data_IF_393109696922
#
_entry.id   IF_393109696922
#
_cell.length_a   1.000
_cell.length_b   1.000
_cell.length_c   1.000
_cell.angle_alpha   90.00
_cell.angle_beta   90.00
_cell.angle_gamma   90.00
#
_symmetry.space_group_name_H-M   'P 1'
#
loop_
_entity.id
_entity.type
_entity.pdbx_description
1 polymer ?
#
# COMPACT_ATOMS: atom_id res chain seq x y z
N UNK A 1 2.69 0.74 -4.50
CA UNK A 1 0.91 0.67 -5.13
C UNK A 1 0.89 1.48 -3.51
N UNK A 2 -0.20 0.21 -2.51
CA UNK A 2 -0.74 1.05 -1.69
C UNK A 2 0.05 2.44 -0.82
N UNK A 3 1.57 2.26 -0.46
CA UNK A 3 2.02 3.49 -0.35
C UNK A 3 1.22 4.87 -1.03
N UNK A 4 1.42 5.01 -2.18
CA UNK A 4 0.94 6.38 -2.97
C UNK A 4 -0.77 6.02 -2.73
N UNK A 5 -1.65 5.36 -2.55
CA UNK A 5 -2.89 5.33 -2.06
C UNK A 5 -3.35 5.83 -0.86
N UNK A 6 -2.14 5.93 0.19
CA UNK A 6 -2.93 6.06 1.26
C UNK A 6 -1.72 7.45 1.80
N UNK A 7 -1.06 7.95 1.11
CA UNK A 7 -0.53 8.91 1.08
C UNK A 7 -0.87 9.99 1.60
N UNK A 8 -1.50 10.57 1.40
CA UNK A 8 -2.67 11.92 1.45
C UNK A 8 -3.38 11.31 3.30
N UNK A 9 -3.78 10.15 3.58
CA UNK A 9 -4.42 9.77 4.44
C UNK A 9 -3.25 9.95 5.61
N UNK A 10 -1.86 9.42 5.42
CA UNK A 10 -0.14 9.62 6.43
C UNK A 10 -0.61 11.02 6.30
N UNK A 11 -0.53 11.72 5.63
CA UNK A 11 -0.06 13.99 5.95
C UNK A 11 -1.65 14.19 7.21
N UNK A 12 -2.99 13.34 6.55
CA UNK A 12 -3.94 14.02 7.49
C UNK A 12 -3.89 13.47 8.63
N UNK A 13 -2.74 11.93 9.31
CA UNK A 13 -2.30 11.88 10.43
C UNK A 13 -3.27 10.49 11.06
N UNK A 14 -3.52 9.65 9.80
CA UNK A 14 -4.62 8.69 9.59
C UNK A 14 -3.68 7.73 10.44
N UNK A 15 -4.39 7.23 12.37
CA UNK A 15 -3.55 6.23 12.95
C UNK A 15 -3.77 4.84 12.49
N UNK A 16 -4.97 4.62 11.73
CA UNK A 16 -4.62 3.48 11.08
C UNK A 16 -4.19 3.32 9.35
N UNK A 17 -3.64 4.28 8.90
CA UNK A 17 -3.15 4.32 8.35
C UNK A 17 -1.03 4.21 8.68
N UNK A 18 -1.11 4.61 9.33
CA UNK A 18 0.68 4.93 10.23
C UNK A 18 0.80 3.26 11.09
N UNK A 19 -0.87 3.26 11.77
CA UNK A 19 -0.28 1.73 12.23
C UNK A 19 -0.11 0.17 10.86
N UNK A 20 -1.00 0.48 10.16
CA UNK A 20 -0.56 -0.58 8.84
C UNK A 20 0.80 -0.16 7.88
N UNK A 21 1.03 0.61 7.87
CA UNK A 21 2.42 0.64 7.30
C UNK A 21 3.94 0.21 8.16
N UNK A 22 3.47 0.70 9.86
CA UNK A 22 3.84 0.10 10.43
C UNK A 22 4.35 -1.00 10.40
N UNK A 23 2.99 -1.74 11.06
CA UNK A 23 3.21 -3.31 10.55
C UNK A 23 3.51 -4.01 9.76
N UNK A 24 3.72 -3.50 8.37
CA UNK A 24 4.21 -3.95 7.16
C UNK A 24 5.63 -3.68 6.91
N UNK A 25 5.99 -2.27 7.75
CA UNK A 25 7.60 -2.23 7.40
C UNK A 25 8.45 -3.44 8.15
N UNK A 26 7.88 -3.59 9.85
CA UNK A 26 8.41 -4.10 10.53
C UNK A 26 8.22 -5.87 10.43
N UNK A 27 7.23 -6.35 9.67
CA UNK A 27 7.14 -7.74 9.05
C UNK A 27 8.10 -7.93 7.97
N UNK A 28 8.06 -6.97 7.24
CA UNK A 28 9.23 -7.39 5.99
C UNK A 28 10.71 -7.36 6.89
N UNK A 29 10.91 -6.30 7.63
CA UNK A 29 12.16 -6.37 8.57
C UNK A 29 12.10 -7.83 9.02
N UNK A 30 11.51 -8.07 9.89
CA UNK A 30 11.83 -9.57 10.51
C UNK A 30 11.88 -10.63 9.05
N UNK A 31 11.12 -10.92 7.95
CA UNK A 31 11.22 -11.89 7.08
C UNK A 31 12.29 -11.75 6.18
N UNK A 32 12.75 -10.36 6.14
CA UNK A 32 14.32 -10.24 5.62
C UNK A 32 15.09 -10.18 6.33
N UNK A 33 15.69 -10.46 7.82
CA UNK A 33 16.68 -10.54 8.50
C UNK A 33 17.64 -11.66 8.02
N UNK A 34 16.84 -12.66 7.75
CA UNK A 34 17.72 -13.78 7.38
C UNK A 34 19.10 -13.58 5.85
N UNK A 35 18.24 -12.93 5.31
CA UNK A 35 19.17 -12.52 3.87
C UNK A 35 19.58 -10.61 3.79
N UNK A 36 18.98 -10.03 4.77
CA UNK A 36 19.74 -8.41 5.11
C UNK A 36 19.83 -8.24 6.41
N UNK A 37 20.52 -8.99 7.08
CA UNK A 37 20.89 -8.54 8.31
C UNK A 37 21.03 -7.93 9.09
N UNK A 38 22.16 -6.78 8.88
CA UNK A 38 22.31 -5.31 9.19
C UNK A 38 22.06 -4.46 9.06
N UNK A 39 20.93 -4.17 7.48
CA UNK A 39 20.02 -3.67 6.97
C UNK A 39 18.98 -3.73 8.36
N UNK A 40 18.71 -4.89 8.36
CA UNK A 40 16.87 -5.19 9.01
C UNK A 40 17.18 -4.70 10.31
N UNK A 41 18.10 -4.73 10.87
CA UNK A 41 18.54 -4.30 12.08
C UNK A 41 18.71 -3.36 12.17
N UNK A 42 19.48 -2.49 11.34
CA UNK A 42 19.65 -0.82 11.57
C UNK A 42 18.07 -0.15 11.58
N UNK A 43 17.36 -0.52 10.33
CA UNK A 43 16.36 0.19 10.55
C UNK A 43 15.29 0.08 11.65
N UNK A 44 15.42 -1.17 11.96
CA UNK A 44 14.24 -2.04 12.98
C UNK A 44 14.56 -1.23 14.46
N UNK A 45 15.97 -1.17 14.81
CA UNK A 45 16.37 -0.65 16.08
C UNK A 45 16.41 0.88 15.98
N UNK A 46 16.39 1.93 15.23
CA UNK A 46 16.11 3.10 14.51
C UNK A 46 14.46 3.19 14.95
N UNK A 47 13.84 2.53 14.33
CA UNK A 47 12.00 2.70 14.22
C UNK A 47 11.62 2.74 15.12
N UNK A 48 11.61 1.26 15.59
CA UNK A 48 11.11 0.34 17.23
C UNK A 48 11.94 0.39 18.27
N UNK A 49 13.41 0.71 18.45
CA UNK A 49 14.64 0.53 19.37
C UNK A 49 14.44 -1.04 19.59
N UNK A 50 13.63 -2.18 18.65
CA UNK A 50 13.90 -3.37 19.06
C UNK A 50 14.58 -4.11 17.20
N UNK A 51 15.94 -4.81 17.96
CA UNK A 51 16.38 -5.55 16.43
C UNK A 51 15.01 -6.85 15.77
N UNK A 52 15.02 -6.89 14.20
CA UNK A 52 14.63 -7.50 13.97
C UNK A 52 14.81 -8.75 13.42
N UNK A 53 16.51 -9.30 13.65
CA UNK A 53 17.21 -9.89 13.74
C UNK A 53 17.36 -10.80 15.07
N UNK A 54 16.50 -10.26 16.45
CA UNK A 54 16.20 -10.78 17.59
C UNK A 54 14.85 -11.41 17.79
N UNK A 55 13.98 -11.90 16.35
CA UNK A 55 12.80 -12.23 16.18
C UNK A 55 12.98 -13.86 15.71
N UNK A 56 12.62 -14.86 16.27
CA UNK A 56 12.89 -16.26 16.37
C UNK A 56 11.30 -16.47 15.16
N UNK A 57 10.55 -15.97 15.01
CA UNK A 57 9.43 -16.60 14.26
C UNK A 57 8.99 -15.43 13.32
N UNK A 58 8.58 -16.48 12.01
CA UNK A 58 8.26 -15.30 10.99
C UNK A 58 6.98 -14.71 11.06
N UNK A 59 6.76 -13.71 10.74
CA UNK A 59 5.31 -13.12 10.48
C UNK A 59 4.05 -13.59 10.45
N UNK A 60 3.12 -13.55 11.14
CA UNK A 60 2.06 -14.85 10.94
C UNK A 60 0.93 -13.75 10.67
N UNK A 61 -0.18 -13.85 10.36
CA UNK A 61 -1.13 -12.90 9.82
C UNK A 61 -2.06 -13.22 10.76
N UNK A 62 -2.94 -11.68 10.98
CA UNK A 62 -3.47 -10.88 11.89
C UNK A 62 -5.01 -10.93 11.90
N UNK A 63 -5.25 -11.55 10.87
CA UNK A 63 -6.65 -11.34 10.51
C UNK A 63 -6.68 -12.41 9.79
N UNK A 64 -7.17 -13.69 10.40
CA UNK A 64 -7.72 -14.62 9.80
C UNK A 64 -8.94 -14.87 8.02
N UNK A 65 -9.65 -14.23 8.52
CA UNK A 65 -10.57 -13.73 7.29
C UNK A 65 -10.10 -13.06 6.44
N UNK A 66 -8.78 -12.76 6.19
CA UNK A 66 -8.27 -11.99 5.38
C UNK A 66 -6.94 -12.87 4.83
N UNK A 67 -6.73 -14.03 5.29
CA UNK A 67 -5.20 -14.82 4.57
C UNK A 67 -5.39 -15.39 3.61
N UNK A 68 -4.00 -16.03 3.41
CA UNK A 68 -4.38 -16.85 1.99
C UNK A 68 -5.54 -18.10 1.80
N UNK A 69 -6.03 -17.93 0.62
CA UNK A 69 -7.54 -19.16 0.79
C UNK A 69 -8.29 -18.86 1.56
N UNK A 70 -9.02 -17.53 2.36
CA UNK A 70 -9.61 -17.03 2.66
C UNK A 70 -10.69 -15.82 1.13
N UNK A 71 -12.03 -16.46 1.62
CA UNK A 71 -13.05 -15.95 0.50
C UNK A 71 -12.64 -14.25 0.15
N UNK A 72 -12.75 -13.41 1.30
CA UNK A 72 -12.51 -12.15 1.54
C UNK A 72 -11.44 -11.69 1.28
N UNK A 73 -10.20 -12.57 2.08
CA UNK A 73 -9.01 -12.17 1.11
C UNK A 73 -8.67 -12.36 0.12
N UNK A 74 -9.26 -12.95 -0.68
CA UNK A 74 -8.89 -13.35 -2.67
C UNK A 74 -9.30 -12.51 -2.76
N UNK A 75 -10.83 -12.50 -2.46
CA UNK A 75 -11.15 -11.27 -3.01
C UNK A 75 -10.67 -10.13 -3.27
N UNK A 76 -10.17 -9.75 -2.65
CA UNK A 76 -9.24 -8.22 -2.29
C UNK A 76 -8.30 -8.00 -2.79
N UNK A 77 -7.24 -9.69 -3.01
CA UNK A 77 -6.27 -9.50 -3.90
C UNK A 77 -6.45 -9.69 -5.03
N UNK A 78 -7.56 -10.04 -5.59
CA UNK A 78 -8.14 -10.02 -7.48
C UNK A 78 -7.85 -8.68 -7.37
N UNK A 79 -8.65 -7.77 -6.51
CA UNK A 79 -8.45 -6.18 -7.21
C UNK A 79 -7.10 -5.72 -7.02
N UNK A 80 -6.08 -6.16 -7.11
CA UNK A 80 -4.89 -5.74 -6.85
C UNK A 80 -4.42 -5.25 -8.10
N UNK A 81 -4.80 -6.34 -9.95
CA UNK A 81 -4.56 -6.00 -10.96
C UNK A 81 -5.33 -4.96 -11.11
N UNK A 82 -6.74 -4.77 -11.23
CA UNK A 82 -7.41 -3.79 -11.74
C UNK A 82 -6.60 -2.41 -11.16
N UNK A 83 -6.56 -2.27 -9.72
CA UNK A 83 -6.23 -0.98 -8.94
C UNK A 83 -4.48 -0.77 -9.86
N UNK A 84 -3.84 -1.35 -10.31
CA UNK A 84 -2.24 -1.38 -10.83
C UNK A 84 -2.50 -0.90 -12.08
N UNK A 85 -3.80 -1.31 -12.48
CA UNK A 85 -3.79 -1.25 -14.16
C UNK A 85 -4.69 0.50 -14.61
N UNK A 86 -5.13 1.00 -13.61
CA UNK A 86 -6.54 1.93 -13.11
C UNK A 86 -5.19 3.32 -13.52
N UNK A 87 -4.10 2.76 -11.95
CA UNK A 87 -3.16 3.83 -12.00
C UNK A 87 -2.24 3.60 -13.29
N UNK A 88 -1.94 3.12 -13.95
CA UNK A 88 -1.02 2.71 -14.48
C UNK A 88 -1.82 3.67 -16.06
N UNK A 89 -3.21 3.26 -16.37
CA UNK A 89 -3.87 3.79 -17.57
C UNK A 89 -3.71 5.19 -16.90
N UNK A 90 -4.07 5.93 -15.72
CA UNK A 90 -4.17 7.17 -15.58
C UNK A 90 -2.95 8.04 -15.33
N UNK A 91 -1.94 7.31 -14.95
CA UNK A 91 -0.92 7.89 -15.04
C UNK A 91 -0.48 8.16 -16.69
N UNK A 92 -0.71 7.46 -17.36
CA UNK A 92 -0.17 7.20 -19.01
C UNK A 92 -0.92 8.39 -19.67
N UNK A 93 -2.37 8.71 -19.32
CA UNK A 93 -3.11 9.55 -19.63
C UNK A 93 -3.16 10.90 -19.31
N UNK A 94 -2.26 10.93 -18.09
CA UNK A 94 -1.70 12.42 -17.79
C UNK A 94 -0.47 12.91 -18.92
N UNK A 95 0.06 11.87 -18.93
CA UNK A 95 1.29 11.95 -19.95
C UNK A 95 1.15 12.21 -21.25
N UNK A 96 0.20 11.44 -21.64
CA UNK A 96 -0.22 11.60 -23.27
C UNK A 96 -0.47 13.04 -23.15
N UNK A 97 -1.62 13.35 -22.09
CA UNK A 97 -2.23 15.08 -22.16
C UNK A 97 -1.16 16.03 -22.13
N UNK A 98 0.34 15.85 -21.91
CA UNK A 98 1.32 16.97 -21.24
C UNK A 98 0.78 17.53 -20.01
N UNK A 99 0.03 16.92 -19.43
CA UNK A 99 -0.19 17.04 -18.05
C UNK A 99 0.78 16.82 -16.54
N UNK A 100 1.04 17.35 -15.75
CA UNK A 100 2.01 17.31 -14.89
C UNK A 100 1.01 15.80 -14.26
N UNK A 101 1.46 15.01 -13.83
CA UNK A 101 1.17 14.10 -12.58
C UNK A 101 0.70 14.58 -11.21
N UNK A 102 0.92 15.90 -11.07
CA UNK A 102 0.46 16.86 -10.05
C UNK A 102 -0.86 17.10 -10.01
N UNK A 103 -1.49 17.56 -11.33
CA UNK A 103 -2.61 18.06 -11.49
C UNK A 103 -3.27 17.70 -11.88
N UNK A 104 -4.86 18.13 -11.57
CA UNK A 104 -6.41 17.04 -12.19
C UNK A 104 -6.16 16.62 -13.32
N UNK A 105 -7.31 15.60 -13.83
CA UNK A 105 -7.41 15.27 -14.61
C UNK A 105 -9.20 14.65 -14.85
N UNK A 106 -9.65 15.76 -15.93
CA UNK A 106 -10.84 14.94 -16.01
C UNK A 106 -11.58 14.20 -17.20
N UNK A 107 -12.60 13.64 -17.20
CA UNK A 107 -13.16 12.31 -17.72
C UNK A 107 -12.01 10.84 -17.52
N UNK A 108 -11.60 10.83 -16.42
CA UNK A 108 -11.68 9.29 -16.02
C UNK A 108 -12.65 8.60 -15.39
N UNK A 109 -13.52 7.37 -15.56
CA UNK A 109 -14.23 7.00 -14.47
C UNK A 109 -13.18 5.89 -14.16
N UNK A 110 -13.93 5.55 -12.95
CA UNK A 110 -13.66 4.57 -12.31
C UNK A 110 -14.02 3.40 -12.31
N UNK A 111 -13.36 1.78 -12.83
CA UNK A 111 -14.22 1.04 -12.51
C UNK A 111 -15.11 0.34 -11.79
N UNK A 112 -16.61 0.04 -11.69
CA UNK A 112 -17.67 -0.82 -10.65
C UNK A 112 -17.00 -1.58 -9.96
N UNK A 113 -16.05 -2.89 -10.03
CA UNK A 113 -15.27 -3.32 -9.09
C UNK A 113 -14.11 -2.61 -7.83
N UNK A 114 -14.01 -1.83 -8.65
CA UNK A 114 -12.74 -0.66 -7.32
C UNK A 114 -14.10 0.62 -7.03
N UNK A 115 -15.19 0.96 -7.21
CA UNK A 115 -16.25 1.68 -6.33
C UNK A 115 -15.74 1.75 -4.92
N UNK A 116 -15.39 0.58 -4.58
CA UNK A 116 -15.02 1.38 -2.66
C UNK A 116 -13.91 2.04 -2.52
N UNK A 117 -13.10 2.12 -3.40
CA UNK A 117 -11.97 2.80 -3.64
C UNK A 117 -11.87 4.19 -4.32
N UNK A 118 -13.18 4.47 -4.18
CA UNK A 118 -13.32 5.77 -4.96
C UNK A 118 -12.86 7.12 -4.45
N UNK A 119 -13.27 7.27 -3.14
CA UNK A 119 -12.36 8.52 -1.99
C UNK A 119 -10.95 8.43 -2.74
N UNK A 120 -10.09 7.08 -2.12
CA UNK A 120 -8.79 7.16 -2.53
C UNK A 120 -8.14 7.45 -3.61
N UNK A 121 -8.81 6.76 -4.98
CA UNK A 121 -8.54 6.72 -6.20
C UNK A 121 -8.47 8.22 -6.72
N UNK A 122 -9.35 8.81 -6.50
CA UNK A 122 -9.57 10.03 -6.74
C UNK A 122 -8.70 11.21 -5.86
N UNK A 123 -8.64 11.69 -4.47
CA UNK A 123 -7.50 11.82 -4.04
C UNK A 123 -6.46 11.78 -4.53
N UNK A 124 -5.67 10.32 -4.65
CA UNK A 124 -4.61 10.06 -5.30
C UNK A 124 -4.53 10.62 -6.19
N UNK A 125 -5.27 10.78 -7.50
CA UNK A 125 -4.84 11.37 -9.05
C UNK A 125 -6.19 12.20 -9.08
N UNK A 126 -6.58 13.53 -8.32
CA UNK A 126 -6.99 14.70 -8.37
C UNK A 126 -8.07 14.29 -9.35
N UNK A 127 -8.51 13.20 -9.21
CA UNK A 127 -9.79 13.30 -10.55
C UNK A 127 -10.97 13.98 -10.68
N UNK A 128 -11.54 14.76 -11.96
CA UNK A 128 -12.12 15.83 -11.89
C UNK A 128 -13.80 15.41 -12.42
#
# INVERSE_FOLDING_TARGET
HWLEMVKTRLYDEDKAAAWTIHRIVRDFLSAFSPICPFFSHHISQTIYSKSAVDVDSFPSNIVSELSVASEEGDALRKLTDSIQEFNSATWNGKKDAGISLNKPISGISIPEELVEFTNILTSMHSLE
#
